data_IF_736618410510
#
_entry.id   IF_736618410510
#
_cell.length_a   1.000
_cell.length_b   1.000
_cell.length_c   1.000
_cell.angle_alpha   90.00
_cell.angle_beta   90.00
_cell.angle_gamma   90.00
#
_symmetry.space_group_name_H-M   'P 1'
#
loop_
_entity.id
_entity.type
_entity.pdbx_description
1 polymer ?
#
# COMPACT_ATOMS: atom_id res chain seq x y z
N UNK A 1 -4.45 -87.50 6.70
CA UNK A 1 -5.27 -86.42 5.48
C UNK A 1 -7.00 -86.55 6.80
N UNK A 2 -7.30 -85.09 6.91
CA UNK A 2 -7.23 -84.20 6.20
C UNK A 2 -6.53 -82.82 6.46
N UNK A 3 -7.07 -81.78 5.41
CA UNK A 3 -5.87 -79.84 5.78
C UNK A 3 -6.73 -79.39 7.19
N UNK A 4 -5.73 -78.30 7.56
CA UNK A 4 -6.10 -77.20 7.99
C UNK A 4 -5.67 -75.97 7.42
N UNK A 5 -6.86 -75.12 7.18
CA UNK A 5 -6.57 -74.00 6.53
C UNK A 5 -6.36 -72.79 7.75
N UNK A 6 -4.71 -72.40 7.45
CA UNK A 6 -4.32 -71.22 8.53
C UNK A 6 -4.18 -70.27 7.14
N UNK A 7 -5.75 -68.97 7.79
CA UNK A 7 -5.77 -68.05 7.17
C UNK A 7 -4.61 -66.78 7.68
N UNK A 8 -3.69 -66.05 6.70
CA UNK A 8 -2.71 -65.55 7.37
C UNK A 8 -3.26 -63.89 6.60
N UNK A 9 -3.66 -63.60 7.88
CA UNK A 9 -4.30 -61.91 7.75
C UNK A 9 -2.60 -60.65 7.67
N UNK A 10 -2.55 -60.40 6.25
CA UNK A 10 -1.52 -58.88 6.56
C UNK A 10 -2.25 -57.84 6.72
N UNK A 11 -1.94 -57.33 7.93
CA UNK A 11 -2.87 -56.11 7.87
C UNK A 11 -1.37 -54.71 7.65
N UNK A 12 -1.60 -54.46 6.62
CA UNK A 12 -0.77 -53.06 5.65
C UNK A 12 -0.98 -51.89 6.89
N UNK A 13 0.03 -51.61 7.47
CA UNK A 13 0.06 -50.35 8.34
C UNK A 13 0.08 -49.17 7.26
N UNK A 14 -0.40 -48.47 7.29
CA UNK A 14 -0.87 -47.14 6.14
C UNK A 14 -0.03 -46.30 6.85
N UNK A 15 1.59 -45.91 6.69
CA UNK A 15 1.64 -44.76 7.67
C UNK A 15 1.21 -43.39 6.65
N UNK A 16 0.21 -42.58 7.03
CA UNK A 16 -0.05 -40.92 7.14
C UNK A 16 1.19 -40.75 7.52
N UNK A 17 2.03 -40.58 6.70
CA UNK A 17 2.96 -39.50 6.43
C UNK A 17 2.29 -38.07 6.62
N UNK A 18 1.16 -36.80 7.50
CA UNK A 18 1.07 -35.94 7.50
C UNK A 18 2.08 -34.77 6.92
N UNK A 19 2.58 -34.36 5.49
CA UNK A 19 3.18 -32.95 5.41
C UNK A 19 3.21 -32.02 6.38
N UNK A 20 3.79 -31.87 7.63
CA UNK A 20 4.14 -30.85 8.40
C UNK A 20 4.34 -29.48 7.52
N UNK A 21 3.34 -28.82 7.38
CA UNK A 21 3.36 -27.41 6.73
C UNK A 21 4.46 -26.48 7.09
N UNK A 22 5.53 -26.22 6.86
CA UNK A 22 6.52 -25.51 7.85
C UNK A 22 5.59 -24.22 8.44
N UNK A 23 5.61 -23.83 9.40
CA UNK A 23 5.25 -22.62 9.92
C UNK A 23 5.54 -21.57 9.66
N UNK A 24 5.14 -20.54 8.65
CA UNK A 24 5.18 -18.82 8.65
C UNK A 24 6.37 -18.06 9.57
N UNK A 25 7.42 -18.27 9.06
CA UNK A 25 8.16 -16.93 10.29
C UNK A 25 7.51 -16.27 10.76
N UNK A 26 7.47 -15.79 12.01
CA UNK A 26 7.22 -14.04 12.56
C UNK A 26 7.87 -13.25 11.57
N UNK A 27 6.79 -12.13 11.77
CA UNK A 27 6.89 -10.85 10.97
C UNK A 27 8.21 -9.89 11.44
N UNK A 28 9.24 -9.27 11.38
CA UNK A 28 9.93 -8.42 11.83
C UNK A 28 9.35 -6.95 11.10
N UNK A 29 9.13 -5.61 11.66
CA UNK A 29 8.81 -4.65 11.87
C UNK A 29 9.93 -3.72 11.72
N UNK A 30 10.03 -2.68 11.01
CA UNK A 30 11.50 -1.86 11.45
C UNK A 30 11.12 -0.38 11.15
N UNK A 31 10.45 0.41 12.03
CA UNK A 31 10.20 2.09 12.30
C UNK A 31 11.14 2.59 12.25
N UNK A 32 10.83 3.48 11.52
CA UNK A 32 12.12 4.49 11.11
C UNK A 32 11.86 5.93 10.50
N UNK A 33 11.96 6.84 11.20
CA UNK A 33 12.26 8.58 10.91
C UNK A 33 12.70 8.96 9.39
N UNK A 34 11.80 9.26 8.56
CA UNK A 34 12.38 10.15 7.57
C UNK A 34 12.17 11.58 7.56
N UNK A 35 13.12 12.36 7.68
CA UNK A 35 12.76 13.55 7.79
C UNK A 35 14.12 14.69 6.60
N UNK A 36 13.55 16.14 6.63
CA UNK A 36 14.04 16.28 5.42
C UNK A 36 13.37 18.20 5.31
N UNK A 37 13.75 18.35 4.03
CA UNK A 37 13.20 19.31 3.09
C UNK A 37 12.87 19.06 1.80
N UNK A 38 12.73 19.93 0.67
CA UNK A 38 13.10 19.67 -0.82
C UNK A 38 14.25 19.55 -1.00
N UNK A 39 15.66 19.87 -0.08
CA UNK A 39 16.98 19.95 -0.58
C UNK A 39 17.63 18.43 -0.29
N UNK A 40 17.20 18.03 0.94
CA UNK A 40 18.16 17.10 1.64
C UNK A 40 16.97 16.14 2.62
N UNK A 41 17.66 15.03 2.85
CA UNK A 41 16.86 14.05 3.65
C UNK A 41 17.75 13.14 4.58
N UNK A 42 17.06 12.44 5.51
CA UNK A 42 17.85 11.82 6.89
C UNK A 42 16.91 10.87 7.04
N UNK A 43 17.41 9.55 7.57
CA UNK A 43 16.88 8.58 8.01
C UNK A 43 17.47 8.24 9.41
N UNK A 44 16.65 7.82 10.61
CA UNK A 44 16.91 7.35 11.69
C UNK A 44 16.01 6.00 12.49
N UNK A 45 16.33 4.76 12.84
CA UNK A 45 15.90 3.99 13.07
C UNK A 45 15.24 4.45 14.73
N UNK A 46 13.75 3.97 14.69
CA UNK A 46 12.95 4.11 15.59
C UNK A 46 12.95 3.11 16.08
N UNK A 47 12.25 1.91 15.90
CA UNK A 47 12.71 0.88 17.29
C UNK A 47 12.23 -0.60 15.36
N UNK A 48 12.26 -1.78 16.17
CA UNK A 48 12.38 -2.91 15.84
C UNK A 48 11.44 -3.74 16.98
N UNK A 49 10.11 -4.15 15.85
CA UNK A 49 8.95 -5.01 16.34
C UNK A 49 8.73 -6.49 15.75
N UNK A 50 8.73 -7.59 16.54
CA UNK A 50 8.25 -8.47 16.01
C UNK A 50 6.60 -8.52 16.16
N UNK A 51 6.00 -8.36 15.14
CA UNK A 51 4.14 -8.48 15.23
C UNK A 51 3.93 -9.67 15.78
N UNK A 52 2.84 -9.86 16.37
CA UNK A 52 1.61 -10.60 16.67
C UNK A 52 1.40 -11.71 15.90
N UNK A 53 1.39 -11.50 14.85
CA UNK A 53 1.20 -12.38 13.19
C UNK A 53 2.55 -12.76 12.50
N UNK A 54 2.18 -14.30 11.86
CA UNK A 54 3.14 -14.53 11.05
C UNK A 54 3.41 -13.96 10.19
N UNK A 55 4.31 -13.89 9.32
CA UNK A 55 4.75 -13.80 8.07
C UNK A 55 3.38 -13.73 7.14
N UNK A 56 2.39 -13.00 6.27
CA UNK A 56 1.65 -13.36 5.49
C UNK A 56 1.93 -13.46 4.05
N UNK A 57 3.11 -12.98 3.84
CA UNK A 57 3.66 -13.33 1.77
C UNK A 57 4.22 -14.64 2.07
N UNK A 58 4.52 -14.60 0.57
CA UNK A 58 4.83 -16.07 -0.32
C UNK A 58 6.34 -15.46 -0.21
N UNK A 59 6.96 -16.84 0.78
CA UNK A 59 8.24 -16.88 1.00
C UNK A 59 9.14 -17.27 -0.20
N UNK A 60 8.50 -17.98 -1.08
CA UNK A 60 9.07 -17.93 -2.56
C UNK A 60 9.01 -16.68 -3.62
N UNK A 61 9.11 -15.86 -3.32
CA UNK A 61 8.65 -14.57 -3.41
C UNK A 61 9.59 -13.15 -2.69
N UNK A 62 10.78 -13.68 -2.11
CA UNK A 62 11.09 -12.90 -1.36
C UNK A 62 12.04 -11.68 -2.24
N UNK A 63 12.24 -11.48 -3.34
CA UNK A 63 12.95 -11.00 -3.86
C UNK A 63 12.11 -10.06 -4.92
N UNK A 64 11.73 -8.90 -4.80
CA UNK A 64 11.18 -8.19 -5.77
C UNK A 64 12.20 -7.66 -7.56
N UNK A 65 11.55 -8.40 -8.44
CA UNK A 65 12.21 -8.48 -9.66
C UNK A 65 11.46 -7.39 -10.54
N UNK A 66 10.79 -6.20 -9.97
CA UNK A 66 9.55 -5.47 -10.74
C UNK A 66 10.15 -4.14 -11.04
N UNK A 67 11.09 -3.94 -10.23
CA UNK A 67 12.01 -2.51 -10.18
C UNK A 67 11.04 -1.51 -10.04
N UNK A 68 9.77 -1.39 -8.69
CA UNK A 68 8.83 -0.44 -9.01
C UNK A 68 9.13 0.51 -7.95
N UNK A 69 8.69 1.84 -7.63
CA UNK A 69 8.63 2.70 -6.55
C UNK A 69 9.69 3.45 -6.62
N UNK A 70 10.20 4.48 -5.93
CA UNK A 70 10.45 5.71 -5.68
C UNK A 70 12.19 5.01 -4.64
N UNK A 71 11.49 4.40 -3.73
CA UNK A 71 12.27 3.84 -2.36
C UNK A 71 12.44 1.91 -2.81
N UNK A 72 13.43 1.53 -2.23
CA UNK A 72 13.51 -0.37 -1.83
C UNK A 72 13.96 -0.19 -0.57
N UNK A 73 13.30 -1.46 -0.37
CA UNK A 73 13.80 -1.95 1.34
C UNK A 73 14.82 -3.84 0.48
N UNK A 74 15.94 -3.45 0.85
CA UNK A 74 16.54 -4.84 1.29
C UNK A 74 17.24 -5.05 2.54
N UNK A 75 16.78 -6.32 2.74
CA UNK A 75 17.57 -7.29 4.00
C UNK A 75 18.18 -7.93 3.32
N UNK A 76 19.77 -8.04 3.77
CA UNK A 76 20.76 -8.56 3.56
C UNK A 76 21.53 -9.46 4.87
N UNK A 77 21.85 -10.53 4.20
CA UNK A 77 22.96 -11.55 4.94
C UNK A 77 24.36 -10.40 5.57
N UNK A 78 24.23 -10.30 6.31
CA UNK A 78 25.78 -9.51 7.50
C UNK A 78 26.94 -10.03 7.15
N UNK A 79 26.93 -11.34 6.91
CA UNK A 79 28.45 -12.28 6.55
C UNK A 79 28.34 -12.92 5.10
N UNK A 80 26.93 -13.03 4.30
CA UNK A 80 27.34 -13.44 2.68
C UNK A 80 27.26 -12.10 2.30
N UNK A 81 26.15 -11.06 1.96
CA UNK A 81 25.78 -9.97 1.60
C UNK A 81 24.65 -10.38 0.43
N UNK A 82 24.61 -11.81 0.92
CA UNK A 82 22.79 -12.62 -0.33
C UNK A 82 21.70 -11.35 0.06
N UNK A 83 21.09 -10.68 -1.10
CA UNK A 83 19.65 -10.27 -0.53
C UNK A 83 18.91 -11.45 -0.51
N UNK A 84 18.20 -11.45 1.20
CA UNK A 84 17.12 -12.26 1.61
C UNK A 84 16.04 -11.46 1.35
N UNK A 85 15.58 -10.62 1.32
CA UNK A 85 13.82 -9.99 0.93
C UNK A 85 14.30 -8.44 0.08
N UNK A 86 13.36 -8.45 -0.74
CA UNK A 86 13.44 -7.06 -1.35
C UNK A 86 11.80 -6.78 -1.68
N UNK A 87 11.46 -5.14 -1.46
CA UNK A 87 10.20 -4.82 -1.83
C UNK A 87 10.32 -3.42 -2.46
N UNK A 88 10.11 -2.98 -3.73
CA UNK A 88 10.17 -1.51 -3.78
C UNK A 88 8.23 -0.98 -3.33
N UNK A 89 8.53 0.33 -2.42
CA UNK A 89 7.75 1.42 -2.44
C UNK A 89 7.57 2.57 -2.70
N UNK A 90 6.77 3.64 -2.47
CA UNK A 90 7.18 5.09 -1.87
C UNK A 90 6.61 5.55 -0.90
N UNK A 91 7.01 7.16 -0.63
CA UNK A 91 7.02 7.36 0.51
C UNK A 91 5.70 8.85 0.63
N UNK A 92 5.17 9.31 1.41
CA UNK A 92 4.47 10.29 2.09
C UNK A 92 5.63 11.58 1.64
N UNK A 93 6.67 11.16 2.20
CA UNK A 93 8.26 12.05 2.71
C UNK A 93 8.13 12.11 1.01
N UNK A 94 8.60 11.22 0.09
CA UNK A 94 8.88 11.31 -1.07
C UNK A 94 7.78 12.35 -1.89
N UNK A 95 6.60 12.20 -1.66
CA UNK A 95 5.68 12.88 -2.06
C UNK A 95 5.72 14.95 -2.10
N UNK A 96 5.63 14.92 -0.66
CA UNK A 96 5.88 16.28 0.09
C UNK A 96 6.78 17.02 -0.25
N UNK A 97 8.06 16.06 -0.12
CA UNK A 97 9.70 16.75 -0.48
C UNK A 97 9.24 17.93 -2.29
N UNK A 98 7.92 17.74 -2.84
CA UNK A 98 7.98 17.95 -4.01
C UNK A 98 7.16 19.04 -3.97
N UNK A 99 6.63 19.20 -2.35
CA UNK A 99 5.75 20.69 -2.28
C UNK A 99 5.99 21.83 -2.07
N UNK A 100 5.62 23.08 -2.51
CA UNK A 100 6.06 23.97 -2.01
C UNK A 100 6.41 24.47 -0.22
N UNK A 101 5.64 23.85 0.69
CA UNK A 101 6.00 23.71 1.74
C UNK A 101 7.57 23.31 2.10
N UNK A 102 7.99 22.08 1.36
CA UNK A 102 9.13 21.19 1.44
C UNK A 102 10.28 22.69 1.11
N UNK A 103 10.25 23.45 0.29
CA UNK A 103 11.25 24.55 0.18
C UNK A 103 11.54 25.22 1.33
N UNK A 104 10.29 25.92 2.06
CA UNK A 104 10.55 26.88 3.21
C UNK A 104 11.15 25.99 5.03
N UNK A 105 10.62 24.61 4.95
CA UNK A 105 10.70 24.00 6.38
C UNK A 105 11.16 22.56 5.82
N UNK A 106 11.85 22.22 7.16
CA UNK A 106 11.93 20.69 7.14
C UNK A 106 10.49 19.83 8.08
N UNK A 107 10.16 18.68 7.61
CA UNK A 107 9.17 17.67 8.54
C UNK A 107 10.08 16.58 8.32
N UNK A 108 8.97 15.57 9.37
CA UNK A 108 9.55 13.67 10.05
C UNK A 108 8.41 13.61 9.57
N UNK A 109 8.34 12.23 8.89
CA UNK A 109 7.25 11.44 8.69
C UNK A 109 8.20 10.11 9.08
N UNK A 110 6.96 9.03 10.09
CA UNK A 110 7.56 7.50 10.64
C UNK A 110 7.36 6.85 8.94
N UNK A 111 7.95 6.40 9.27
CA UNK A 111 7.94 4.79 7.74
C UNK A 111 7.96 3.66 8.67
N UNK A 112 7.95 3.21 8.33
CA UNK A 112 7.85 1.39 8.30
C UNK A 112 8.18 0.45 7.15
N UNK A 113 9.08 -0.53 7.46
CA UNK A 113 9.48 -2.04 6.39
C UNK A 113 9.04 -3.28 7.15
N UNK A 114 8.36 -4.04 6.34
CA UNK A 114 8.16 -5.35 7.02
C UNK A 114 8.67 -6.29 5.97
N UNK A 115 9.30 -7.60 7.07
CA UNK A 115 9.59 -8.41 6.77
C UNK A 115 9.91 -9.95 7.40
N UNK A 116 9.80 -11.23 6.06
CA UNK A 116 10.05 -12.51 7.32
C UNK A 116 11.28 -12.18 8.14
N UNK A 117 11.02 -13.24 9.67
CA UNK A 117 12.02 -12.73 10.37
C UNK A 117 13.24 -13.70 10.07
N UNK A 118 14.52 -13.21 9.82
CA UNK A 118 15.39 -13.94 9.53
C UNK A 118 16.18 -14.59 10.52
N UNK A 119 17.09 -15.41 10.63
CA UNK A 119 17.54 -16.46 11.28
C UNK A 119 18.54 -15.73 12.00
N UNK A 120 19.08 -15.08 11.58
CA UNK A 120 20.49 -14.46 11.78
C UNK A 120 20.14 -13.01 11.45
N UNK A 121 21.45 -12.35 12.49
CA UNK A 121 21.74 -10.81 11.68
C UNK A 121 21.39 -10.24 10.51
N UNK A 122 21.10 -9.29 10.06
CA UNK A 122 20.99 -8.96 8.56
C UNK A 122 20.67 -7.43 8.47
N UNK A 123 21.64 -6.96 7.41
CA UNK A 123 21.61 -6.06 7.40
C UNK A 123 20.45 -4.87 6.04
N UNK A 124 19.53 -3.90 6.72
CA UNK A 124 18.47 -3.68 6.49
C UNK A 124 18.90 -2.36 6.00
N UNK A 125 18.91 -2.58 4.40
CA UNK A 125 18.97 -0.74 3.62
C UNK A 125 17.55 -0.26 2.79
N UNK A 126 17.59 0.83 3.08
CA UNK A 126 16.63 1.89 1.75
C UNK A 126 17.14 2.40 1.01
N UNK A 127 17.02 1.96 0.06
CA UNK A 127 17.32 2.49 -1.46
C UNK A 127 16.62 3.44 -1.96
N UNK A 128 17.47 4.37 -2.81
CA UNK A 128 16.34 5.73 -3.20
C UNK A 128 16.73 5.54 -4.89
N UNK A 129 15.80 5.49 -5.80
CA UNK A 129 15.94 6.08 -6.88
C UNK A 129 16.36 7.42 -7.74
N UNK A 130 17.83 7.02 -8.67
CA UNK A 130 18.24 8.45 -8.41
C UNK A 130 17.42 9.23 -10.48
N UNK A 131 17.47 9.95 -10.76
CA UNK A 131 17.07 10.56 -12.11
C UNK A 131 17.38 9.38 -13.54
N UNK A 132 18.26 8.40 -13.03
CA UNK A 132 19.03 7.22 -14.55
C UNK A 132 17.59 6.42 -14.15
N UNK A 133 16.74 6.22 -12.82
CA UNK A 133 15.65 5.48 -12.49
C UNK A 133 17.07 4.40 -11.69
N UNK A 134 17.97 4.30 -11.11
CA UNK A 134 19.13 3.40 -10.59
C UNK A 134 18.61 3.93 -9.28
N UNK A 135 18.80 2.46 -8.25
CA UNK A 135 18.82 2.50 -7.19
C UNK A 135 20.44 2.62 -6.12
N UNK A 136 20.56 3.23 -5.21
CA UNK A 136 21.96 3.98 -4.20
C UNK A 136 20.88 3.94 -2.96
N UNK A 137 21.59 2.96 -2.03
CA UNK A 137 21.35 3.09 -1.07
C UNK A 137 21.43 4.42 -0.09
N UNK A 138 20.36 4.65 0.41
CA UNK A 138 20.14 5.89 0.93
C UNK A 138 20.37 6.12 2.53
N UNK A 139 19.98 4.82 3.36
CA UNK A 139 20.09 5.03 4.38
C UNK A 139 20.39 2.84 4.91
N UNK A 140 21.01 2.77 5.89
CA UNK A 140 21.43 1.48 5.99
C UNK A 140 21.38 1.43 7.55
N UNK A 141 20.60 -0.01 8.20
CA UNK A 141 21.12 -0.36 9.65
C UNK A 141 21.09 -1.85 9.74
N UNK A 142 21.77 -2.49 10.70
CA UNK A 142 22.40 -3.49 11.17
C UNK A 142 20.95 -4.18 11.98
N UNK A 143 20.32 -5.32 12.46
CA UNK A 143 19.31 -5.69 13.23
C UNK A 143 19.59 -6.87 13.23
N UNK A 144 20.03 -7.25 14.77
CA UNK A 144 19.56 -8.28 15.47
C UNK A 144 18.41 -8.90 15.48
N UNK A 145 17.50 -9.47 14.99
CA UNK A 145 16.09 -9.76 15.94
C UNK A 145 16.33 -10.33 17.07
N UNK A 146 17.09 -11.32 17.82
CA UNK A 146 17.41 -11.42 18.87
C UNK A 146 18.09 -10.44 20.01
N UNK A 147 18.15 -9.48 19.94
CA UNK A 147 18.19 -8.33 20.60
C UNK A 147 17.31 -8.20 21.65
N UNK A 148 17.84 -7.65 22.60
CA UNK A 148 16.92 -6.95 23.51
C UNK A 148 16.35 -5.80 23.55
N UNK A 149 16.32 -4.92 22.63
CA UNK A 149 15.55 -3.96 22.18
C UNK A 149 14.10 -4.16 21.32
N UNK A 150 14.44 -5.57 20.96
CA UNK A 150 13.62 -5.59 20.08
C UNK A 150 11.96 -6.15 21.13
N UNK A 151 11.00 -5.37 19.93
CA UNK A 151 10.08 -5.14 20.67
C UNK A 151 9.30 -6.65 20.66
N UNK A 152 8.83 -7.47 21.24
CA UNK A 152 8.38 -8.67 21.50
C UNK A 152 6.76 -8.85 21.87
N UNK A 153 5.98 -7.71 22.57
CA UNK A 153 4.59 -7.87 23.49
C UNK A 153 4.36 -6.54 23.12
N UNK A 154 3.23 -6.90 22.00
CA UNK A 154 2.04 -5.38 22.15
C UNK A 154 0.71 -5.99 23.07
N UNK A 155 0.53 -4.39 22.69
CA UNK A 155 -1.01 -3.98 23.29
C UNK A 155 -2.07 -5.54 23.24
N UNK A 156 -2.88 -4.88 23.49
CA UNK A 156 -4.19 -5.80 23.18
C UNK A 156 -5.02 -5.42 22.21
N UNK A 157 -5.52 -6.67 20.60
CA UNK A 157 -5.71 -6.07 19.90
C UNK A 157 -7.16 -4.93 20.11
N UNK A 158 -7.18 -3.75 19.10
CA UNK A 158 -8.06 -2.52 19.67
C UNK A 158 -9.21 -2.94 18.66
N UNK A 159 -9.61 -3.78 17.35
CA UNK A 159 -10.18 -4.75 17.54
C UNK A 159 -10.37 -5.84 16.47
N UNK A 160 -11.43 -6.85 16.10
CA UNK A 160 -11.01 -7.95 16.10
C UNK A 160 -11.57 -7.89 14.55
N UNK A 161 -10.44 -8.76 13.92
CA UNK A 161 -10.59 -8.61 12.28
C UNK A 161 -11.86 -9.58 12.01
N UNK A 162 -12.37 -8.84 10.50
CA UNK A 162 -13.30 -9.78 9.95
C UNK A 162 -13.12 -10.20 9.06
N UNK A 163 -13.41 -11.73 8.55
CA UNK A 163 -13.10 -12.01 7.31
C UNK A 163 -13.95 -11.46 6.48
N UNK A 164 -13.53 -11.21 5.07
CA UNK A 164 -14.96 -10.70 4.23
C UNK A 164 -14.56 -11.24 3.68
N UNK A 165 -13.73 -11.92 2.70
CA UNK A 165 -13.66 -13.29 1.42
C UNK A 165 -11.99 -13.62 2.20
N UNK A 166 -12.08 -15.03 2.62
CA UNK A 166 -10.72 -16.19 2.55
C UNK A 166 -10.81 -16.93 1.75
N UNK A 167 -9.99 -17.15 0.82
CA UNK A 167 -9.53 -18.08 0.27
C UNK A 167 -9.03 -19.07 -0.15
N UNK A 168 -7.96 -18.84 1.16
CA UNK A 168 -6.79 -20.14 1.64
C UNK A 168 -5.69 -19.35 2.56
N UNK A 169 -4.43 -20.40 3.02
CA UNK A 169 -3.48 -19.89 3.29
C UNK A 169 -2.93 -18.26 3.28
N UNK A 170 -2.52 -17.58 4.02
CA UNK A 170 -2.32 -15.82 3.53
C UNK A 170 -0.78 -16.48 2.89
N UNK A 171 0.07 -17.46 3.36
CA UNK A 171 1.62 -17.78 2.52
C UNK A 171 1.41 -18.21 0.78
N UNK A 172 -0.10 -18.66 0.04
CA UNK A 172 -0.48 -18.84 -1.25
C UNK A 172 -1.45 -17.83 -1.72
N UNK A 173 -1.69 -16.84 -0.97
CA UNK A 173 -2.85 -15.78 -1.18
C UNK A 173 -2.52 -14.19 -1.12
N UNK A 174 -2.83 -13.40 -1.34
CA UNK A 174 -2.96 -11.61 -1.10
C UNK A 174 -3.74 -11.94 -0.27
N UNK A 175 -2.87 -10.93 1.35
CA UNK A 175 -3.95 -10.57 2.16
C UNK A 175 -3.95 -9.04 1.34
N UNK A 176 -5.38 -8.76 1.63
CA UNK A 176 -5.86 -7.34 1.48
C UNK A 176 -6.62 -6.96 3.01
N UNK A 177 -5.85 -5.91 4.01
CA UNK A 177 -6.73 -5.56 4.68
C UNK A 177 -7.47 -4.46 4.77
N UNK A 178 -8.38 -3.99 4.29
CA UNK A 178 -9.31 -3.04 4.73
C UNK A 178 -9.73 -2.26 6.24
N UNK A 179 -9.26 -1.22 6.39
CA UNK A 179 -8.86 -0.71 7.36
C UNK A 179 -10.36 0.93 7.43
N UNK A 180 -11.00 0.59 8.78
CA UNK A 180 -11.92 1.80 8.57
C UNK A 180 -11.60 2.86 9.48
N UNK A 181 -11.64 3.97 8.91
CA UNK A 181 -11.69 5.03 9.91
C UNK A 181 -12.93 6.44 9.88
N UNK A 182 -13.20 7.09 11.32
CA UNK A 182 -14.46 7.72 11.10
C UNK A 182 -16.16 6.76 11.19
N UNK A 183 -15.69 5.87 11.59
CA UNK A 183 -16.79 5.10 11.83
C UNK A 183 -17.10 4.70 13.45
N UNK A 184 -18.38 5.39 14.09
CA UNK A 184 -18.82 4.69 15.13
C UNK A 184 -19.02 3.64 15.76
N UNK A 185 -18.53 3.12 17.00
CA UNK A 185 -19.73 2.29 16.91
C UNK A 185 -20.80 1.50 16.69
N UNK A 186 -21.95 2.12 16.10
CA UNK A 186 -23.39 2.15 15.66
C UNK A 186 -22.97 1.97 14.08
N UNK A 187 -22.03 2.55 13.61
CA UNK A 187 -21.68 2.41 12.45
C UNK A 187 -20.74 1.41 11.83
N UNK A 188 -20.60 0.16 13.45
CA UNK A 188 -19.75 -0.79 12.58
C UNK A 188 -20.53 -1.76 11.38
N UNK A 189 -21.84 -2.43 11.69
CA UNK A 189 -22.66 -2.65 10.57
C UNK A 189 -22.40 -1.83 8.74
N UNK A 190 -22.16 -0.66 8.94
CA UNK A 190 -22.09 -0.15 7.96
C UNK A 190 -20.96 -0.15 7.10
N UNK A 191 -19.82 -0.15 8.11
CA UNK A 191 -18.34 -0.17 7.92
C UNK A 191 -17.98 -1.76 6.99
N UNK A 192 -18.69 -2.84 7.68
CA UNK A 192 -18.60 -3.78 7.30
C UNK A 192 -19.36 -4.13 5.78
N UNK A 193 -20.39 -3.24 5.77
CA UNK A 193 -21.35 -3.55 4.11
C UNK A 193 -20.58 -2.75 3.31
N UNK A 194 -19.95 -1.38 3.72
CA UNK A 194 -18.85 -0.93 2.74
C UNK A 194 -17.60 -1.81 2.10
N UNK A 195 -16.78 -2.07 2.92
CA UNK A 195 -16.23 -3.09 2.92
C UNK A 195 -16.29 -4.18 1.57
N UNK A 196 -17.27 -5.02 2.45
CA UNK A 196 -17.91 -5.77 1.18
C UNK A 196 -18.32 -5.19 -0.17
N UNK A 197 -19.11 -4.47 -0.13
CA UNK A 197 -19.57 -3.33 -1.48
C UNK A 197 -18.15 -2.97 -2.58
N UNK A 198 -17.38 -2.49 -1.54
CA UNK A 198 -15.98 -2.01 -2.55
C UNK A 198 -15.43 -3.27 -2.98
N UNK A 199 -15.11 -4.03 -1.96
CA UNK A 199 -14.03 -5.33 -2.20
C UNK A 199 -14.97 -6.33 -3.29
N UNK A 200 -16.10 -6.27 -3.11
CA UNK A 200 -16.87 -7.23 -4.35
C UNK A 200 -16.50 -6.70 -5.90
N UNK A 201 -17.03 -5.21 -5.52
CA UNK A 201 -16.52 -4.27 -7.19
C UNK A 201 -15.27 -4.24 -7.36
N UNK A 202 -13.85 -4.06 -6.31
CA UNK A 202 -12.70 -4.93 -7.42
C UNK A 202 -12.42 -6.19 -7.77
N UNK A 203 -12.99 -6.78 -7.45
CA UNK A 203 -13.33 -8.27 -8.36
C UNK A 203 -14.34 -8.23 -9.20
N UNK A 204 -14.93 -7.27 -9.46
CA UNK A 204 -15.39 -6.72 -11.07
C UNK A 204 -14.42 -6.65 -12.21
N UNK A 205 -13.16 -6.09 -11.26
CA UNK A 205 -12.48 -5.23 -12.49
C UNK A 205 -11.16 -6.24 -12.88
N UNK A 206 -10.97 -6.33 -14.13
CA UNK A 206 -9.67 -6.91 -14.37
C UNK A 206 -8.37 -6.46 -14.42
N UNK A 207 -7.27 -7.63 -13.95
CA UNK A 207 -7.37 -8.25 -14.20
C UNK A 207 -7.69 -9.37 -12.44
N UNK A 208 -8.47 -8.16 -11.75
CA UNK A 208 -8.46 -8.69 -10.48
C UNK A 208 -10.22 -9.58 -10.17
N UNK A 209 -10.53 -9.34 -10.93
CA UNK A 209 -12.44 -10.49 -11.41
C UNK A 209 -11.35 -12.01 -11.80
N UNK A 210 -10.41 -11.86 -12.76
CA UNK A 210 -9.98 -13.01 -13.34
C UNK A 210 -8.75 -14.12 -12.16
N UNK A 211 -8.23 -13.06 -11.09
CA UNK A 211 -7.82 -13.37 -10.01
C UNK A 211 -8.21 -12.81 -8.65
N UNK A 212 -9.37 -13.55 -8.73
CA UNK A 212 -10.01 -13.38 -7.36
C UNK A 212 -10.12 -14.42 -6.36
N UNK A 213 -9.76 -15.55 -6.84
CA UNK A 213 -9.30 -16.82 -5.88
C UNK A 213 -7.94 -16.40 -5.16
N UNK A 214 -6.99 -15.87 -5.54
CA UNK A 214 -5.68 -15.23 -5.52
C UNK A 214 -5.55 -14.58 -4.33
N UNK A 215 -6.65 -14.11 -3.55
CA UNK A 215 -6.89 -12.61 -2.49
C UNK A 215 -7.81 -13.36 -1.37
N UNK A 216 -6.95 -13.16 -0.10
CA UNK A 216 -7.72 -13.03 1.04
C UNK A 216 -8.12 -11.25 1.47
N UNK A 217 -9.26 -11.03 1.68
CA UNK A 217 -9.77 -9.43 2.06
C UNK A 217 -10.04 -9.60 3.64
N UNK A 218 -9.54 -9.27 4.43
CA UNK A 218 -9.89 -8.96 5.94
C UNK A 218 -10.45 -7.61 6.12
N UNK A 219 -11.52 -7.14 7.33
CA UNK A 219 -11.86 -6.03 8.11
C UNK A 219 -11.32 -5.80 8.97
N UNK A 220 -10.87 -4.36 9.34
CA UNK A 220 -10.33 -4.17 10.72
C UNK A 220 -11.21 -2.61 10.75
N UNK A 221 -12.21 -2.18 11.73
CA UNK A 221 -12.31 -0.82 12.33
C UNK A 221 -12.29 -0.46 13.59
N UNK A 222 -10.97 0.47 14.01
CA UNK A 222 -11.51 0.90 15.81
C UNK A 222 -12.37 1.92 15.42
N UNK A 223 -13.68 1.31 16.36
CA UNK A 223 -14.97 2.62 16.34
C UNK A 223 -13.96 4.01 17.02
N UNK A 224 -14.88 4.93 15.95
CA UNK A 224 -14.53 6.87 16.27
C UNK A 224 -15.73 7.54 17.51
N UNK A 225 -15.72 8.33 18.08
CA UNK A 225 -16.71 8.98 18.75
C UNK A 225 -17.81 9.38 17.97
N UNK A 226 -17.00 10.16 16.93
CA UNK A 226 -18.13 10.80 15.85
C UNK A 226 -17.65 9.96 14.22
N UNK A 227 -18.81 10.52 13.57
CA UNK A 227 -18.68 9.40 12.21
C UNK A 227 -18.01 10.81 11.28
N UNK A 228 -17.47 9.97 10.37
CA UNK A 228 -16.04 11.02 9.29
C UNK A 228 -15.08 11.32 10.19
N UNK A 229 -14.11 11.53 9.15
CA UNK A 229 -12.53 12.11 9.51
C UNK A 229 -12.47 13.80 9.35
N UNK A 230 -11.16 13.98 9.89
CA UNK A 230 -10.88 15.08 9.85
C UNK A 230 -10.92 16.33 8.50
N UNK A 231 -11.09 17.33 8.15
CA UNK A 231 -11.24 18.31 7.03
C UNK A 231 -10.92 19.77 7.37
N UNK A 232 -10.25 19.46 7.80
CA UNK A 232 -9.36 21.39 8.55
C UNK A 232 -9.72 22.10 7.62
N UNK A 233 -9.61 22.35 6.42
CA UNK A 233 -10.32 23.33 5.44
C UNK A 233 -12.02 23.81 5.55
N UNK A 234 -12.42 22.97 6.16
CA UNK A 234 -14.08 23.35 6.43
C UNK A 234 -14.20 23.43 7.98
N UNK A 235 -13.04 23.36 8.81
CA UNK A 235 -12.63 23.24 10.26
C UNK A 235 -13.35 22.21 10.83
N UNK A 236 -13.13 21.28 10.39
CA UNK A 236 -13.67 19.88 11.21
C UNK A 236 -12.70 19.29 11.61
N UNK A 237 -12.18 18.55 12.72
CA UNK A 237 -11.42 18.03 13.73
C UNK A 237 -12.14 16.71 14.30
N UNK A 238 -12.50 15.61 13.55
CA UNK A 238 -12.21 14.79 14.45
C UNK A 238 -11.14 14.04 14.76
N UNK A 239 -11.29 13.66 15.93
CA UNK A 239 -10.15 12.86 16.74
C UNK A 239 -10.47 10.96 16.15
N UNK A 240 -8.86 10.18 15.48
CA UNK A 240 -9.26 9.00 15.52
C UNK A 240 -7.98 8.30 15.92
N UNK A 241 -7.91 6.68 16.10
CA UNK A 241 -6.89 6.02 16.83
C UNK A 241 -5.85 6.00 15.07
N UNK A 242 -6.55 6.09 13.54
CA UNK A 242 -5.92 6.40 12.89
C UNK A 242 -5.42 7.98 12.17
N UNK A 243 -5.89 8.26 12.48
CA UNK A 243 -5.60 10.23 12.05
C UNK A 243 -5.54 10.30 10.44
N UNK A 244 -6.43 9.77 9.90
CA UNK A 244 -6.92 10.06 8.39
C UNK A 244 -7.18 10.95 8.25
N UNK A 245 -7.44 12.23 7.62
CA UNK A 245 -7.63 13.62 7.29
C UNK A 245 -7.76 13.90 5.29
N UNK A 246 -8.55 14.56 5.34
CA UNK A 246 -8.45 15.34 4.09
C UNK A 246 -7.55 16.45 4.02
N UNK A 247 -7.08 17.30 3.11
CA UNK A 247 -6.16 18.50 2.95
C UNK A 247 -4.96 18.04 3.40
N UNK A 248 -4.77 17.07 3.27
CA UNK A 248 -2.48 16.55 2.77
C UNK A 248 -2.44 17.48 2.06
N UNK A 249 -1.31 18.00 2.35
CA UNK A 249 -0.71 18.81 1.81
C UNK A 249 -1.38 20.33 1.04
N UNK A 250 -2.15 20.51 1.53
CA UNK A 250 -3.34 21.33 0.80
C UNK A 250 -4.21 20.36 0.02
N UNK A 251 -3.53 19.81 -0.56
CA UNK A 251 -5.11 19.16 -1.10
C UNK A 251 -6.43 19.04 -0.54
N UNK A 252 -7.33 20.10 -1.37
CA UNK A 252 -9.08 19.57 -0.38
C UNK A 252 -9.19 17.91 -0.79
N UNK A 253 -8.99 17.37 -1.57
CA UNK A 253 -9.54 16.25 -1.97
C UNK A 253 -8.31 14.77 -1.62
N UNK A 254 -7.02 15.13 -1.15
CA UNK A 254 -5.75 14.54 -0.87
C UNK A 254 -5.98 13.77 0.55
N UNK A 255 -5.92 12.64 0.61
CA UNK A 255 -6.59 11.51 2.09
C UNK A 255 -5.86 10.84 2.62
N UNK A 256 -5.29 11.02 3.43
CA UNK A 256 -4.07 10.08 4.03
C UNK A 256 -3.95 9.85 5.93
N UNK A 257 -3.49 9.25 6.16
CA UNK A 257 -3.15 9.18 7.23
C UNK A 257 -1.39 9.56 7.51
N UNK A 258 -1.10 10.18 8.53
CA UNK A 258 0.36 11.04 8.65
C UNK A 258 0.77 10.37 9.85
N UNK A 259 -0.33 9.41 10.49
CA UNK A 259 0.35 8.58 11.66
C UNK A 259 0.97 7.01 11.71
N UNK A 260 1.93 6.66 10.54
CA UNK A 260 2.37 5.78 10.33
C UNK A 260 2.25 4.89 11.34
N UNK A 261 2.97 5.18 12.56
CA UNK A 261 3.08 4.34 14.00
C UNK A 261 1.51 3.64 14.38
N UNK A 262 1.00 4.27 14.04
CA UNK A 262 -1.13 4.18 14.69
C UNK A 262 -1.43 3.41 13.42
N UNK A 263 -0.85 3.44 12.28
CA UNK A 263 -1.42 2.30 11.18
C UNK A 263 -0.80 0.91 11.21
N UNK A 264 0.49 1.02 11.81
CA UNK A 264 1.13 -0.45 11.81
C UNK A 264 0.69 -1.04 13.05
N UNK A 265 0.31 -0.17 14.47
CA UNK A 265 -0.11 -0.91 15.71
C UNK A 265 -1.58 -1.52 15.57
N UNK A 266 -2.03 -0.67 14.79
CA UNK A 266 -3.31 -1.34 14.32
C UNK A 266 -3.66 -2.76 13.23
N UNK A 267 -2.69 -2.66 12.47
CA UNK A 267 -2.91 -3.38 11.20
C UNK A 267 -2.15 -4.33 11.28
N UNK A 268 -1.27 -4.53 12.66
CA UNK A 268 -0.48 -5.44 12.75
C UNK A 268 -1.51 -7.12 13.50
N UNK A 269 -2.63 -6.69 13.57
CA UNK A 269 -3.99 -7.52 14.47
C UNK A 269 -4.57 -8.62 13.46
N UNK A 270 -4.32 -8.20 12.13
CA UNK A 270 -4.95 -8.90 11.09
C UNK A 270 -3.40 -9.38 9.86
N UNK A 271 -4.19 -10.46 9.11
CA UNK A 271 -2.98 -10.67 7.84
C UNK A 271 -3.15 -10.22 6.73
N UNK A 272 -1.97 -9.41 6.37
CA UNK A 272 -1.80 -8.18 5.35
C UNK A 272 -0.46 -8.14 5.00
N UNK A 273 -0.56 -7.55 3.71
CA UNK A 273 0.50 -7.57 2.63
C UNK A 273 0.14 -5.71 2.14
N UNK A 274 -1.23 -5.41 1.94
CA UNK A 274 -1.11 -4.30 1.53
C UNK A 274 -2.66 -3.97 2.22
N UNK A 275 -2.91 -2.73 2.16
CA UNK A 275 -4.03 -1.46 3.25
C UNK A 275 -4.90 -1.27 2.35
N UNK A 276 -5.64 -0.50 2.52
CA UNK A 276 -6.76 0.67 2.13
C UNK A 276 -7.28 0.73 3.59
N UNK A 277 -7.78 1.96 3.17
CA UNK A 277 -8.43 3.13 4.66
C UNK A 277 -9.42 3.49 3.75
N UNK A 278 -10.68 2.75 4.33
CA UNK A 278 -12.02 3.48 4.14
C UNK A 278 -12.80 4.57 4.98
N UNK A 279 -12.66 5.88 4.67
CA UNK A 279 -13.24 6.97 5.57
C UNK A 279 -14.71 7.08 5.27
N UNK A 280 -15.11 7.29 6.25
CA UNK A 280 -16.52 7.26 6.71
C UNK A 280 -17.26 8.78 6.36
N UNK A 281 -16.96 9.01 5.12
CA UNK A 281 -17.79 10.52 4.59
C UNK A 281 -18.02 10.37 2.82
N UNK A 282 -18.62 11.36 2.53
CA UNK A 282 -20.01 11.39 1.17
C UNK A 282 -19.17 12.33 0.54
N UNK A 283 -18.03 13.03 0.82
CA UNK A 283 -17.20 14.11 0.39
C UNK A 283 -16.25 12.98 -0.50
N UNK A 284 -16.08 13.47 -1.68
CA UNK A 284 -15.05 12.45 -2.76
C UNK A 284 -13.81 13.10 -2.14
N UNK A 285 -12.96 12.09 -2.21
CA UNK A 285 -11.09 12.12 -1.90
C UNK A 285 -10.81 10.72 -1.57
N UNK A 286 -9.66 10.87 -1.73
CA UNK A 286 -8.92 9.81 -1.55
C UNK A 286 -7.58 9.61 -1.74
N UNK A 287 -6.56 8.35 -1.58
CA UNK A 287 -5.09 8.83 -2.09
C UNK A 287 -4.51 7.81 -2.27
N UNK A 288 -3.59 6.98 -3.10
CA UNK A 288 -2.61 5.80 -2.94
C UNK A 288 -1.60 6.08 -3.27
N UNK A 289 -0.30 5.15 -2.27
CA UNK A 289 1.16 5.53 -2.53
C UNK A 289 1.55 4.22 -2.17
N UNK A 290 2.02 3.51 -3.66
CA UNK A 290 2.97 2.64 -4.10
C UNK A 290 3.52 1.62 -2.51
N UNK A 291 3.30 0.66 -2.18
CA UNK A 291 3.83 -0.22 -1.38
C UNK A 291 3.49 0.38 -0.01
N UNK A 292 2.71 1.68 0.31
CA UNK A 292 2.06 1.73 1.59
C UNK A 292 0.97 1.44 2.08
N UNK A 293 0.22 2.23 1.63
CA UNK A 293 -1.59 2.36 1.65
C UNK A 293 -2.52 3.09 0.77
N UNK A 294 -3.49 2.78 0.47
CA UNK A 294 -4.81 3.79 -0.26
C UNK A 294 -5.68 4.27 0.74
N UNK A 295 -6.31 5.13 -0.01
CA UNK A 295 -7.75 5.82 0.71
C UNK A 295 -9.03 6.08 -0.02
N UNK A 296 -10.17 5.91 0.54
CA UNK A 296 -10.80 5.72 0.19
C UNK A 296 -12.21 6.67 0.40
N UNK A 297 -12.97 7.76 0.49
CA UNK A 297 -14.21 8.22 0.87
C UNK A 297 -15.51 7.08 0.46
N UNK A 298 -15.89 6.31 1.75
CA UNK A 298 -16.80 5.20 1.02
C UNK A 298 -17.85 5.33 0.94
N UNK A 299 -18.46 6.55 1.43
CA UNK A 299 -20.05 7.24 1.29
C UNK A 299 -19.90 7.81 0.01
N UNK A 300 -18.92 8.09 -0.85
CA UNK A 300 -19.21 9.10 -2.10
C UNK A 300 -19.85 8.35 -3.17
N UNK A 301 -20.57 8.72 -4.39
CA UNK A 301 -21.02 8.10 -5.57
C UNK A 301 -20.23 7.71 -6.15
N UNK A 302 -18.50 7.94 -6.18
CA UNK A 302 -17.61 7.39 -6.97
C UNK A 302 -16.78 6.71 -6.26
N UNK A 303 -17.04 6.39 -5.13
CA UNK A 303 -16.39 5.09 -4.24
C UNK A 303 -15.75 3.98 -4.49
N UNK A 304 -17.16 3.31 -5.57
CA UNK A 304 -16.12 1.84 -6.37
C UNK A 304 -15.23 2.20 -7.52
N UNK A 305 -14.79 3.47 -7.81
CA UNK A 305 -14.02 4.13 -8.83
C UNK A 305 -12.74 4.50 -8.14
N UNK A 306 -13.33 5.24 -7.24
CA UNK A 306 -11.58 5.45 -6.03
C UNK A 306 -11.38 4.23 -5.74
N UNK A 307 -11.95 3.30 -5.33
CA UNK A 307 -11.20 2.14 -4.32
C UNK A 307 -10.47 1.15 -5.17
N UNK A 308 -10.87 1.28 -6.86
CA UNK A 308 -10.04 0.44 -7.79
C UNK A 308 -9.05 1.44 -8.32
N UNK A 309 -9.00 2.65 -8.26
CA UNK A 309 -8.26 3.83 -8.78
C UNK A 309 -6.85 3.80 -7.70
N UNK A 310 -7.05 4.22 -6.56
CA UNK A 310 -6.54 4.83 -5.27
C UNK A 310 -5.92 3.24 -5.29
N UNK A 311 -5.99 1.83 -4.69
CA UNK A 311 -5.34 0.76 -4.84
C UNK A 311 -4.39 0.48 -6.34
N UNK A 312 -5.18 0.87 -7.47
CA UNK A 312 -4.11 0.70 -8.48
C UNK A 312 -2.51 1.45 -8.32
N UNK A 313 -2.42 2.49 -7.35
CA UNK A 313 -1.74 3.17 -7.22
C UNK A 313 -0.52 2.62 -5.72
N UNK A 314 -1.16 1.91 -5.11
CA UNK A 314 -0.60 1.13 -3.84
C UNK A 314 -0.49 0.03 -4.37
N UNK A 315 -1.22 -0.91 -4.70
CA UNK A 315 -0.91 -1.96 -5.49
C UNK A 315 0.08 -2.49 -6.68
N UNK A 316 -0.04 -1.33 -7.63
CA UNK A 316 0.67 -1.96 -9.11
C UNK A 316 1.57 -0.34 -9.19
N UNK A 317 1.44 0.31 -8.31
CA UNK A 317 2.60 1.43 -8.73
C UNK A 317 2.27 2.11 -9.93
N UNK A 318 0.42 2.28 -10.42
CA UNK A 318 0.79 3.03 -11.58
C UNK A 318 0.72 4.24 -11.00
N UNK A 319 1.08 5.11 -12.17
CA UNK A 319 1.18 6.81 -11.98
C UNK A 319 -0.50 7.58 -12.82
N UNK A 320 -0.96 9.01 -12.37
CA UNK A 320 -2.23 9.03 -12.51
C UNK A 320 -1.94 9.25 -14.15
N UNK A 321 -2.70 9.38 -15.09
CA UNK A 321 -2.70 9.50 -16.67
C UNK A 321 -3.70 10.70 -16.62
N UNK A 322 -4.19 11.24 -15.87
CA UNK A 322 -5.42 12.91 -15.78
C UNK A 322 -3.85 13.65 -15.75
N UNK A 323 -3.85 14.86 -16.60
CA UNK A 323 -2.86 16.32 -16.61
C UNK A 323 -3.82 17.14 -16.88
N UNK A 324 -5.62 17.52 -16.20
CA UNK A 324 -5.89 18.87 -16.05
C UNK A 324 -6.12 18.55 -14.96
N UNK A 325 -6.48 17.85 -13.58
CA UNK A 325 -6.81 17.97 -12.28
C UNK A 325 -5.23 18.74 -11.33
N UNK A 326 -5.99 19.39 -10.56
CA UNK A 326 -5.12 20.29 -9.22
C UNK A 326 -4.82 19.05 -8.73
N UNK A 327 -3.24 19.37 -8.55
CA UNK A 327 -2.09 18.33 -7.26
C UNK A 327 -1.72 19.08 -6.75
N UNK A 328 -0.96 18.42 -5.58
CA UNK A 328 -0.39 19.38 -4.25
C UNK A 328 1.22 19.53 -5.01
N UNK A 329 1.95 18.63 -6.00
CA UNK A 329 2.89 18.74 -6.35
C UNK A 329 3.65 20.10 -7.85
N UNK A 330 4.90 20.80 -7.00
CA UNK A 330 4.98 21.34 -8.06
C UNK A 330 5.47 20.47 -9.57
N UNK A 331 5.27 20.73 -10.63
CA UNK A 331 5.85 20.23 -11.70
C UNK A 331 7.31 20.08 -11.83
N UNK A 332 7.63 18.54 -12.02
CA UNK A 332 8.53 17.89 -12.19
C UNK A 332 9.74 19.04 -13.05
N UNK A 333 11.12 19.20 -12.80
CA UNK A 333 11.94 20.09 -13.17
C UNK A 333 12.87 18.89 -14.84
N UNK A 334 12.27 19.17 -15.62
CA UNK A 334 12.14 18.49 -16.77
C UNK A 334 11.81 17.27 -17.21
N UNK A 335 11.85 16.48 -17.93
CA UNK A 335 11.09 15.11 -18.79
C UNK A 335 12.12 13.91 -18.22
N UNK A 336 11.87 13.60 -17.33
CA UNK A 336 12.42 11.96 -16.88
C UNK A 336 11.20 11.24 -17.12
N UNK A 337 11.93 10.31 -17.61
CA UNK A 337 11.56 8.67 -17.89
C UNK A 337 10.47 8.29 -16.63
N UNK A 338 9.55 8.22 -16.48
CA UNK A 338 9.14 7.78 -15.21
C UNK A 338 9.17 6.52 -14.46
N UNK A 339 9.09 5.92 -13.48
CA UNK A 339 9.35 4.22 -13.27
C UNK A 339 8.02 3.73 -13.40
N UNK A 340 7.20 4.40 -13.45
CA UNK A 340 5.47 3.77 -13.42
C UNK A 340 5.21 3.49 -14.65
N UNK A 341 4.57 2.14 -14.69
CA UNK A 341 4.34 1.78 -16.26
C UNK A 341 3.64 1.86 -17.27
N UNK A 342 2.45 2.63 -16.99
CA UNK A 342 1.56 3.13 -17.40
C UNK A 342 2.08 4.93 -17.86
N UNK A 343 2.85 4.93 -17.75
CA UNK A 343 3.40 6.66 -18.39
C UNK A 343 4.57 6.79 -18.70
N UNK A 344 4.48 7.43 -19.88
CA UNK A 344 6.03 8.07 -20.24
C UNK A 344 6.65 9.21 -20.43
N UNK A 345 7.78 9.93 -20.59
CA UNK A 345 8.26 10.77 -21.63
C UNK A 345 8.59 11.16 -22.34
N UNK A 346 8.42 9.66 -23.22
CA UNK A 346 8.60 9.73 -24.56
C UNK A 346 9.56 10.16 -25.34
N UNK A 347 10.41 9.95 -25.10
CA UNK A 347 12.41 10.53 -25.46
C UNK A 347 12.29 10.15 -26.72
N UNK A 348 11.85 8.92 -26.95
CA UNK A 348 12.06 8.92 -28.59
C UNK A 348 10.82 7.44 -28.89
N UNK A 349 10.94 7.01 -30.69
CA UNK A 349 9.56 6.15 -30.35
C UNK A 349 10.51 4.51 -30.10
N UNK A 350 11.58 4.44 -30.07
CA UNK A 350 12.26 3.69 -29.58
C UNK A 350 11.99 3.25 -27.96
N UNK A 351 11.63 4.35 -26.91
CA UNK A 351 11.28 4.09 -25.47
C UNK A 351 10.22 4.05 -25.12
N UNK A 352 8.98 3.87 -25.95
CA UNK A 352 7.45 3.37 -25.82
C UNK A 352 7.74 2.23 -24.81
N UNK A 353 7.14 2.22 -23.67
CA UNK A 353 7.09 1.15 -22.69
C UNK A 353 6.42 0.25 -22.81
N UNK A 354 5.19 0.23 -23.71
CA UNK A 354 4.10 -0.61 -24.01
C UNK A 354 3.99 -0.72 -25.46
N UNK A 355 5.48 -0.55 -26.30
CA UNK A 355 5.50 -0.71 -27.30
C UNK A 355 5.36 -1.65 -28.31
N UNK A 356 5.33 -3.05 -27.31
CA UNK A 356 4.96 -4.43 -27.81
C UNK A 356 3.49 -5.00 -27.92
N UNK A 357 2.53 -3.90 -27.77
CA UNK A 357 1.33 -3.85 -27.69
C UNK A 357 0.85 -2.80 -28.79
N UNK A 358 1.98 -1.86 -29.45
CA UNK A 358 1.22 -0.68 -30.75
C UNK A 358 1.42 -1.36 -31.55
N UNK A 359 0.27 -1.31 -32.61
CA UNK A 359 0.29 -1.57 -34.05
C UNK A 359 1.63 -1.15 -34.54
N UNK A 360 2.34 -1.57 -35.33
CA UNK A 360 3.10 -1.24 -36.67
C UNK A 360 2.82 0.47 -37.23
N UNK A 361 3.31 1.36 -37.33
CA UNK A 361 3.00 2.48 -37.87
C UNK A 361 2.35 3.30 -37.25
N UNK A 362 1.84 2.80 -35.99
CA UNK A 362 0.64 4.12 -35.24
C UNK A 362 1.97 5.47 -34.79
N UNK A 363 0.87 6.34 -35.35
CA UNK A 363 1.83 7.69 -34.57
C UNK A 363 2.20 7.57 -33.43
N UNK A 364 2.98 8.73 -32.89
CA UNK A 364 3.97 8.21 -31.70
C UNK A 364 4.02 10.38 -31.71
N UNK A 365 3.26 10.99 -30.93
CA UNK A 365 2.24 10.66 -29.84
C UNK A 365 0.78 10.68 -30.61
N UNK A 366 -0.17 9.81 -30.49
CA UNK A 366 -1.22 9.41 -31.00
C UNK A 366 -2.21 10.30 -31.18
N UNK A 367 -2.53 10.76 -32.71
CA UNK A 367 -3.53 12.08 -32.72
C UNK A 367 -4.91 11.79 -31.94
N UNK A 368 -5.40 12.74 -31.11
CA UNK A 368 -6.77 12.82 -30.61
C UNK A 368 -7.34 14.75 -30.40
N UNK A 369 -8.23 14.72 -29.97
CA UNK A 369 -8.94 16.02 -30.25
C UNK A 369 -8.15 16.70 -28.87
N UNK A 370 -7.26 16.99 -28.32
CA UNK A 370 -6.72 18.03 -27.55
C UNK A 370 -7.31 19.17 -27.38
N UNK A 371 -7.18 20.39 -28.41
CA UNK A 371 -8.05 21.14 -28.01
C UNK A 371 -9.37 21.43 -27.28
N UNK A 372 -10.27 20.58 -28.23
CA UNK A 372 -11.29 20.39 -27.01
C UNK A 372 -11.88 19.76 -26.55
N UNK A 373 -11.12 18.64 -25.42
CA UNK A 373 -10.59 17.93 -24.42
C UNK A 373 -10.39 19.51 -23.31
N UNK A 374 -9.54 19.90 -23.53
CA UNK A 374 -8.63 20.92 -22.85
C UNK A 374 -9.81 22.14 -22.01
N UNK A 375 -10.12 22.86 -23.55
CA UNK A 375 -11.36 23.78 -23.57
C UNK A 375 -12.39 23.46 -22.64
N UNK A 376 -12.94 22.12 -22.89
CA UNK A 376 -14.14 21.76 -21.85
C UNK A 376 -13.65 21.90 -20.57
N UNK A 377 -12.52 21.00 -20.01
CA UNK A 377 -11.82 20.58 -19.09
C UNK A 377 -11.56 22.06 -17.92
N UNK A 378 -11.03 22.86 -18.52
CA UNK A 378 -10.63 24.26 -17.77
C UNK A 378 -12.24 24.88 -17.82
N UNK A 379 -13.03 24.97 -18.74
CA UNK A 379 -14.48 25.20 -18.38
C UNK A 379 -14.92 24.60 -17.14
N UNK A 380 -15.25 23.64 -17.08
CA UNK A 380 -15.44 22.77 -16.05
C UNK A 380 -14.63 22.88 -15.19
N UNK A 381 -13.67 22.92 -14.44
CA UNK A 381 -13.06 23.80 -13.87
C UNK A 381 -13.36 24.81 -13.25
N UNK A 382 -13.66 26.00 -14.22
CA UNK A 382 -13.84 27.43 -13.96
C UNK A 382 -15.26 27.17 -13.04
N UNK A 383 -16.29 26.44 -14.28
CA UNK A 383 -17.57 26.29 -13.01
C UNK A 383 -17.54 25.66 -11.69
N UNK A 384 -16.40 24.96 -11.22
CA UNK A 384 -16.25 23.99 -10.00
C UNK A 384 -15.81 25.22 -8.89
N UNK A 385 -14.83 25.73 -9.43
CA UNK A 385 -14.29 27.20 -8.44
C UNK A 385 -15.47 27.82 -8.04
N UNK A 386 -16.34 28.38 -9.68
CA UNK A 386 -17.38 28.70 -9.09
C UNK A 386 -18.09 28.83 -7.72
N UNK A 387 -19.18 27.08 -8.34
CA UNK A 387 -19.79 26.80 -6.92
C UNK A 387 -19.31 26.52 -5.48
N UNK A 388 -17.76 26.25 -5.55
CA UNK A 388 -17.23 26.12 -4.32
C UNK A 388 -17.57 27.71 -3.81
N UNK A 389 -17.01 28.40 -4.33
CA UNK A 389 -16.96 30.01 -3.70
C UNK A 389 -18.40 30.61 -3.58
N UNK A 390 -19.17 30.46 -4.11
CA UNK A 390 -20.94 30.06 -4.07
C UNK A 390 -21.07 29.51 -2.39
N UNK A 391 -20.46 28.37 -2.03
CA UNK A 391 -21.19 27.54 -1.04
C UNK A 391 -20.14 27.94 0.17
N UNK A 392 -18.88 28.29 0.39
CA UNK A 392 -18.30 28.75 1.04
C UNK A 392 -18.84 30.46 2.09
#
# INVERSE_FOLDING_TARGET
>A
MPFSSTRILLTALLVLAGAAQAQAPATIRVDYTHSGNALSEQYALERVVVEPLPWPGNLAQNIDNTNRGQNMVEVVDAKTGDVLYSRGFSTIFGEWKTTEEAGKMSRGFQESVRFPKPAQPVKVRILRRDERNQFSVAWSVDIDPESQDVVRKQEAAPARPIPIRVNGPSSEKVDLLVMGDGYTAADMKKFEADVRRLADHLFTVSPFKERARDFNVWALAVPTQEPGVSRPSTGVHHASALGTRYDIFGSERYVLTLDNRALREIAQHAPYEFIEILVNNDTYGGGGIFGQFSTAAAGNDWAEYLFVHEFGHHFAGLADEYYTSDVAYAPAQGRMEPWEPNVTALRGPGTLKWKRHVKAGTPLPTPWPKAEYEEHARGYQKRRAALRAAKR
#
